data_IF_675455020932
#
_entry.id   IF_675455020932
#
_cell.length_a   1.000
_cell.length_b   1.000
_cell.length_c   1.000
_cell.angle_alpha   90.00
_cell.angle_beta   90.00
_cell.angle_gamma   90.00
#
_symmetry.space_group_name_H-M   'P 1'
#
loop_
_entity.id
_entity.type
_entity.pdbx_description
1 polymer ?
#
# COMPACT_ATOMS: atom_id res chain seq x y z
N UNK A 1 -40.66 17.10 -5.20
CA UNK A 1 -39.86 18.43 -4.28
C UNK A 1 -38.52 17.98 -4.34
N UNK A 2 -37.36 18.63 -5.22
CA UNK A 2 -36.62 18.65 -4.83
C UNK A 2 -35.47 19.98 -5.25
N UNK A 3 -34.56 20.66 -4.35
CA UNK A 3 -33.60 21.09 -4.94
C UNK A 3 -32.00 20.64 -4.59
N UNK A 4 -30.92 20.54 -5.79
CA UNK A 4 -30.42 21.46 -6.54
C UNK A 4 -29.74 22.85 -6.15
N UNK A 5 -28.47 22.40 -5.33
CA UNK A 5 -27.43 23.53 -5.54
C UNK A 5 -26.22 23.28 -5.74
N UNK A 6 -25.73 22.72 -6.69
CA UNK A 6 -24.18 23.30 -7.11
C UNK A 6 -23.69 25.10 -6.69
N UNK A 7 -22.89 25.02 -6.54
CA UNK A 7 -22.05 26.46 -6.71
C UNK A 7 -21.50 27.10 -5.57
N UNK A 8 -19.73 26.98 -4.92
CA UNK A 8 -18.99 27.84 -4.82
C UNK A 8 -17.39 27.26 -5.00
N UNK A 9 -17.11 27.68 -6.28
CA UNK A 9 -16.05 27.85 -6.66
C UNK A 9 -15.86 29.24 -7.50
N UNK A 10 -15.63 30.15 -6.34
CA UNK A 10 -15.87 31.39 -6.59
C UNK A 10 -15.40 32.25 -5.46
N UNK A 11 -14.22 31.95 -4.67
CA UNK A 11 -14.33 33.14 -3.79
C UNK A 11 -12.68 32.67 -3.33
N UNK A 12 -11.46 32.76 -4.06
CA UNK A 12 -10.32 32.36 -3.13
C UNK A 12 -8.99 33.13 -4.55
N UNK A 13 -9.29 33.98 -5.01
CA UNK A 13 -8.67 35.16 -5.78
C UNK A 13 -8.94 36.41 -5.22
N UNK A 14 -9.02 36.86 -4.36
CA UNK A 14 -9.35 38.11 -3.73
C UNK A 14 -8.52 38.74 -2.75
N UNK A 15 -7.79 37.65 -2.32
CA UNK A 15 -6.52 37.73 -0.32
C UNK A 15 -5.60 37.94 -1.38
N UNK A 16 -5.06 38.25 -2.44
CA UNK A 16 -3.16 38.35 -2.50
C UNK A 16 -3.09 39.56 -3.31
N UNK A 17 -3.22 40.69 -3.36
CA UNK A 17 -3.29 41.87 -4.31
C UNK A 17 -2.95 43.01 -3.18
N UNK A 18 -3.02 43.24 -1.62
CA UNK A 18 -2.81 44.37 -1.29
C UNK A 18 -1.90 44.19 0.40
N UNK A 19 -0.81 44.09 0.28
CA UNK A 19 0.07 44.10 1.42
C UNK A 19 1.82 43.96 0.97
N UNK A 20 1.84 45.02 0.05
CA UNK A 20 2.95 45.28 -0.63
C UNK A 20 3.60 46.94 0.12
N UNK A 21 3.63 47.31 0.89
CA UNK A 21 4.42 48.23 1.47
C UNK A 21 4.35 48.65 2.56
N UNK A 22 5.42 47.76 3.63
CA UNK A 22 5.69 48.84 4.94
C UNK A 22 6.40 47.48 5.80
N UNK A 23 7.85 47.45 5.45
CA UNK A 23 8.92 47.14 6.54
C UNK A 23 9.83 46.63 6.13
N UNK A 24 10.96 47.51 5.60
CA UNK A 24 12.85 47.43 5.82
C UNK A 24 13.00 47.29 7.31
N UNK A 25 13.22 46.21 7.65
CA UNK A 25 14.86 46.11 8.90
C UNK A 25 15.03 44.79 8.21
N UNK A 26 16.88 45.04 8.80
CA UNK A 26 17.44 43.69 8.25
C UNK A 26 17.22 42.41 9.07
N UNK A 27 17.92 41.45 7.95
CA UNK A 27 18.29 40.11 8.22
C UNK A 27 19.15 39.68 7.12
N UNK A 28 20.64 39.27 7.45
CA UNK A 28 21.43 39.10 6.25
C UNK A 28 21.03 36.89 6.27
N UNK A 29 21.33 36.68 4.76
CA UNK A 29 21.65 35.27 4.95
C UNK A 29 21.10 34.32 3.78
N UNK A 30 21.72 33.94 2.51
CA UNK A 30 21.00 32.59 2.14
C UNK A 30 19.75 32.65 1.60
N UNK A 31 19.69 32.48 -0.06
CA UNK A 31 19.34 32.61 -1.13
C UNK A 31 18.92 30.63 -1.31
N UNK A 32 17.99 30.06 -0.74
CA UNK A 32 17.95 28.88 -0.74
C UNK A 32 16.62 28.94 -2.22
N UNK A 33 17.01 28.32 -3.37
CA UNK A 33 16.58 28.14 -4.43
C UNK A 33 14.80 27.93 -4.19
N UNK A 34 14.38 28.30 -5.46
CA UNK A 34 12.39 27.52 -5.18
C UNK A 34 12.01 26.12 -5.16
N UNK A 35 13.22 25.39 -5.28
CA UNK A 35 13.31 24.07 -5.28
C UNK A 35 13.33 23.73 -3.76
N UNK A 36 14.28 24.15 -3.15
CA UNK A 36 14.36 24.04 -1.92
C UNK A 36 13.73 24.24 -1.22
N UNK A 37 12.38 25.58 -1.52
CA UNK A 37 11.50 25.89 -0.72
C UNK A 37 10.14 24.88 -0.64
N UNK A 38 9.62 24.33 -1.94
CA UNK A 38 9.03 23.61 -2.29
C UNK A 38 9.30 21.90 -1.28
N UNK A 39 10.94 21.34 -1.55
CA UNK A 39 11.13 20.57 -1.03
C UNK A 39 11.14 20.52 0.80
N UNK A 40 11.49 21.41 1.21
CA UNK A 40 11.10 21.97 2.83
C UNK A 40 9.74 22.15 2.82
N UNK A 41 8.59 22.17 2.05
CA UNK A 41 6.99 22.72 2.43
C UNK A 41 6.41 21.73 1.88
N UNK A 42 7.09 20.67 1.48
CA UNK A 42 6.27 19.06 1.26
C UNK A 42 6.70 18.23 2.27
N UNK A 43 8.06 18.32 2.97
CA UNK A 43 8.27 17.83 4.01
C UNK A 43 7.69 18.18 5.37
N UNK A 44 7.67 19.97 5.63
CA UNK A 44 6.94 20.09 6.70
C UNK A 44 5.67 19.65 6.41
N UNK A 45 4.71 19.47 5.46
CA UNK A 45 3.35 18.80 5.02
C UNK A 45 3.24 17.35 5.23
N UNK A 46 4.73 16.71 4.92
CA UNK A 46 4.64 15.42 5.95
C UNK A 46 4.53 15.28 7.39
N UNK A 47 5.43 16.07 7.89
CA UNK A 47 5.59 15.99 9.31
C UNK A 47 4.18 16.60 9.99
N UNK A 48 3.49 17.93 9.41
CA UNK A 48 2.32 17.70 10.01
C UNK A 48 1.18 16.92 9.58
N UNK A 49 0.99 15.88 8.70
CA UNK A 49 -0.12 14.67 8.47
C UNK A 49 0.78 13.53 9.28
N UNK A 50 2.16 13.71 10.08
CA UNK A 50 2.25 12.87 11.03
C UNK A 50 2.03 13.22 12.48
N UNK A 51 1.87 14.32 12.74
CA UNK A 51 1.38 15.38 13.79
C UNK A 51 -0.12 15.32 14.19
N UNK A 52 -0.81 15.58 13.07
CA UNK A 52 -2.28 15.35 13.48
C UNK A 52 -3.03 14.58 13.77
N UNK A 53 -2.52 13.73 14.07
CA UNK A 53 -3.39 12.38 14.74
C UNK A 53 -2.77 12.04 16.04
N UNK A 54 -2.82 13.01 17.43
CA UNK A 54 -2.51 13.38 18.45
C UNK A 54 -3.76 14.60 19.06
N UNK A 55 -4.74 14.40 18.60
CA UNK A 55 -5.71 15.06 19.71
C UNK A 55 -5.70 14.21 21.26
N UNK A 56 -5.14 14.84 22.23
CA UNK A 56 -5.29 13.91 23.67
C UNK A 56 -6.48 13.58 23.65
N UNK A 57 -6.72 12.47 23.76
CA UNK A 57 -8.15 11.69 24.53
C UNK A 57 -7.61 11.79 25.96
N UNK A 58 -7.36 12.40 27.10
CA UNK A 58 -7.72 13.06 28.28
C UNK A 58 -8.89 12.46 28.55
N UNK A 59 -9.19 10.74 29.06
CA UNK A 59 -10.09 10.40 29.63
C UNK A 59 -9.62 9.51 31.11
N UNK A 60 -10.33 10.98 31.80
CA UNK A 60 -10.51 10.11 33.45
C UNK A 60 -11.34 9.14 33.54
N UNK A 61 -11.02 7.88 33.65
CA UNK A 61 -11.54 6.31 33.93
C UNK A 61 -10.75 5.86 35.24
N UNK A 62 -11.16 6.91 36.67
CA UNK A 62 -10.86 5.86 37.95
C UNK A 62 -12.08 5.06 37.93
N UNK A 63 -11.76 3.93 37.86
CA UNK A 63 -12.41 2.67 38.83
C UNK A 63 -11.75 1.34 38.64
N UNK A 64 -11.80 -0.07 39.52
CA UNK A 64 -11.50 -0.68 40.16
C UNK A 64 -10.42 -1.73 40.14
N UNK A 65 -9.65 -1.95 40.44
CA UNK A 65 -8.72 -3.47 40.02
C UNK A 65 -10.18 -4.48 40.86
N UNK A 66 -10.84 -5.28 39.70
CA UNK A 66 -11.73 -6.68 39.78
C UNK A 66 -10.81 -8.23 40.57
N UNK A 67 -11.47 -8.80 41.09
CA UNK A 67 -10.54 -10.06 41.51
C UNK A 67 -9.73 -11.26 40.49
N UNK A 68 -8.79 -11.51 41.35
CA UNK A 68 -7.95 -12.96 39.87
C UNK A 68 -9.03 -13.81 40.12
N UNK A 69 -9.27 -14.92 39.37
CA UNK A 69 -9.64 -15.76 39.36
C UNK A 69 -9.10 -16.53 38.94
N UNK A 70 -8.49 -17.41 40.18
CA UNK A 70 -7.38 -18.70 39.92
C UNK A 70 -7.88 -19.64 38.45
N UNK A 71 -7.35 -20.18 37.75
CA UNK A 71 -7.44 -21.47 36.96
C UNK A 71 -5.81 -22.33 36.09
N UNK A 72 -5.98 -23.54 36.50
CA UNK A 72 -4.57 -23.77 36.16
C UNK A 72 -4.39 -24.49 35.19
N UNK A 73 -3.08 -24.10 35.39
CA UNK A 73 -1.64 -23.87 34.15
C UNK A 73 -1.73 -24.80 32.83
N UNK A 74 -2.18 -24.21 31.52
CA UNK A 74 -0.94 -24.40 30.94
C UNK A 74 0.31 -24.52 31.09
N UNK A 75 1.46 -24.82 31.68
CA UNK A 75 2.55 -23.94 31.88
C UNK A 75 3.41 -24.06 30.42
N UNK A 76 3.42 -23.03 29.48
CA UNK A 76 4.54 -22.52 28.61
C UNK A 76 4.08 -21.07 27.69
N UNK A 77 5.34 -20.24 28.05
CA UNK A 77 5.20 -18.92 27.86
C UNK A 77 4.13 -18.28 28.48
N UNK A 78 5.09 -17.04 29.28
CA UNK A 78 5.46 -16.00 29.90
C UNK A 78 5.80 -16.21 31.14
N UNK A 79 7.26 -15.58 31.26
CA UNK A 79 8.27 -14.96 31.77
C UNK A 79 7.92 -13.32 32.25
N UNK A 80 7.20 -13.28 33.63
CA UNK A 80 7.21 -11.51 33.91
C UNK A 80 8.43 -11.19 33.63
N UNK A 81 8.85 -10.26 33.04
CA UNK A 81 9.79 -9.11 33.16
C UNK A 81 10.98 -8.85 33.94
N UNK A 82 11.99 -9.40 33.64
CA UNK A 82 13.51 -9.03 33.53
C UNK A 82 14.03 -10.16 34.25
N UNK A 83 14.98 -10.51 33.14
CA UNK A 83 16.29 -11.38 33.64
C UNK A 83 15.96 -12.96 32.97
N UNK A 84 16.46 -12.70 31.70
CA UNK A 84 17.50 -14.38 30.86
C UNK A 84 16.72 -14.16 29.79
N UNK A 85 17.49 -13.51 29.11
CA UNK A 85 17.26 -13.19 27.47
C UNK A 85 17.37 -14.46 26.73
N UNK A 86 18.04 -15.77 27.21
CA UNK A 86 18.53 -16.67 26.49
C UNK A 86 17.13 -17.99 26.18
N UNK A 87 16.58 -18.10 27.72
CA UNK A 87 15.44 -18.88 27.32
C UNK A 87 14.39 -19.23 26.19
N UNK A 88 13.86 -17.73 26.36
CA UNK A 88 13.25 -17.85 24.52
C UNK A 88 13.21 -17.30 23.38
N UNK A 89 14.94 -17.37 23.60
CA UNK A 89 15.84 -17.40 22.18
C UNK A 89 16.60 -18.96 22.09
N UNK A 90 16.00 -20.08 22.64
CA UNK A 90 16.31 -21.07 22.26
C UNK A 90 16.35 -21.66 20.72
N UNK A 91 17.39 -21.42 20.23
CA UNK A 91 17.14 -21.73 18.22
C UNK A 91 16.94 -23.07 18.18
N UNK A 92 16.06 -23.44 16.98
CA UNK A 92 15.63 -24.78 16.82
C UNK A 92 16.30 -25.14 15.97
N UNK A 93 16.60 -26.46 16.54
CA UNK A 93 17.65 -27.25 16.15
C UNK A 93 17.45 -27.56 14.68
N UNK A 94 16.11 -27.63 14.34
CA UNK A 94 15.29 -28.46 12.93
C UNK A 94 14.44 -27.66 12.20
N UNK A 95 13.93 -27.28 11.11
CA UNK A 95 12.35 -27.30 10.84
C UNK A 95 11.64 -28.28 11.41
N UNK A 96 11.58 -29.36 11.92
CA UNK A 96 10.77 -29.84 12.71
C UNK A 96 9.94 -29.18 13.83
N UNK A 97 10.95 -28.81 14.28
CA UNK A 97 11.04 -28.12 16.16
C UNK A 97 10.45 -26.81 15.69
N UNK A 98 10.87 -25.70 14.74
CA UNK A 98 10.31 -24.36 14.40
C UNK A 98 8.70 -25.16 14.09
N UNK A 99 8.48 -25.66 13.10
CA UNK A 99 7.15 -25.81 12.51
C UNK A 99 6.09 -26.44 14.16
N UNK A 100 6.55 -26.79 14.67
CA UNK A 100 5.44 -26.98 16.10
C UNK A 100 5.26 -26.13 16.46
N UNK A 101 6.66 -25.13 17.08
CA UNK A 101 6.11 -24.25 17.66
C UNK A 101 4.88 -22.84 16.76
N UNK A 102 5.22 -22.56 15.72
CA UNK A 102 4.56 -22.24 14.48
C UNK A 102 2.97 -22.30 14.88
N UNK A 103 3.01 -24.13 15.17
CA UNK A 103 1.58 -24.59 15.02
C UNK A 103 0.79 -24.52 16.84
N UNK A 104 1.63 -24.00 17.70
CA UNK A 104 1.41 -23.49 19.03
C UNK A 104 1.18 -22.30 19.31
N UNK A 105 2.29 -21.41 18.66
CA UNK A 105 1.53 -19.72 18.39
C UNK A 105 0.07 -19.60 17.53
N UNK A 106 0.11 -20.47 16.38
CA UNK A 106 -0.92 -20.40 15.56
C UNK A 106 -2.64 -20.67 16.51
N UNK A 107 -2.46 -22.00 17.52
CA UNK A 107 -3.54 -21.92 18.21
C UNK A 107 -3.59 -21.05 19.25
N UNK A 108 -2.30 -20.42 19.60
CA UNK A 108 -2.63 -19.37 20.73
C UNK A 108 -3.14 -18.36 20.20
N UNK A 109 -3.37 -17.77 19.20
CA UNK A 109 -3.87 -16.67 18.82
C UNK A 109 -5.31 -16.61 18.09
N UNK A 110 -5.69 -18.22 18.05
CA UNK A 110 -7.20 -18.98 17.56
C UNK A 110 -8.45 -18.60 18.76
N UNK A 111 -7.51 -19.22 20.04
CA UNK A 111 -8.00 -18.69 21.22
C UNK A 111 -7.96 -17.32 21.78
N UNK A 112 -7.35 -16.32 21.55
CA UNK A 112 -7.72 -14.99 22.01
C UNK A 112 -8.25 -14.11 20.88
N UNK A 113 -8.67 -14.83 19.96
CA UNK A 113 -9.91 -14.03 18.47
C UNK A 113 -10.99 -13.83 19.27
N UNK A 114 -11.90 -14.45 20.50
CA UNK A 114 -13.13 -13.88 20.88
C UNK A 114 -12.63 -13.04 21.93
N UNK A 115 -11.45 -13.13 22.86
CA UNK A 115 -11.34 -11.91 23.57
C UNK A 115 -10.87 -10.72 22.95
N UNK A 116 -9.70 -10.64 21.87
CA UNK A 116 -9.57 -9.52 20.90
C UNK A 116 -10.64 -9.18 20.37
N UNK A 117 -11.84 -9.74 19.90
CA UNK A 117 -12.98 -9.17 18.94
C UNK A 117 -13.24 -8.42 20.30
N UNK A 118 -13.90 -8.63 21.83
CA UNK A 118 -14.83 -8.26 22.39
C UNK A 118 -13.80 -6.70 23.27
N UNK A 119 -12.66 -7.04 23.69
CA UNK A 119 -11.61 -6.01 23.92
C UNK A 119 -11.40 -4.47 23.13
N UNK A 120 -11.72 -4.97 21.95
CA UNK A 120 -11.10 -4.14 20.95
C UNK A 120 -12.88 -3.45 20.13
N UNK A 121 -14.12 -4.08 20.51
CA UNK A 121 -15.61 -3.73 19.92
C UNK A 121 -15.40 -3.94 18.40
N UNK A 122 -14.81 -4.91 18.02
CA UNK A 122 -14.56 -4.71 16.57
C UNK A 122 -16.26 -5.11 15.84
N UNK A 123 -16.29 -4.57 14.74
CA UNK A 123 -17.51 -4.86 13.96
C UNK A 123 -17.61 -6.32 12.85
N UNK A 124 -16.62 -6.40 13.03
CA UNK A 124 -16.27 -7.85 12.07
C UNK A 124 -16.30 -9.13 12.77
N UNK A 125 -16.76 -10.01 12.17
CA UNK A 125 -17.08 -11.61 12.82
C UNK A 125 -16.00 -12.73 12.97
N UNK A 126 -15.92 -13.15 14.21
CA UNK A 126 -14.88 -13.70 14.25
C UNK A 126 -14.19 -14.45 13.51
N UNK A 127 -14.90 -15.26 12.26
CA UNK A 127 -14.87 -15.80 11.37
C UNK A 127 -13.72 -15.05 10.14
N UNK A 128 -13.78 -13.67 9.82
CA UNK A 128 -13.30 -13.12 9.20
C UNK A 128 -12.45 -12.87 9.92
N UNK A 129 -11.78 -12.47 11.34
CA UNK A 129 -10.49 -12.44 11.78
C UNK A 129 -9.34 -13.84 11.78
N UNK A 130 -10.53 -14.82 11.93
CA UNK A 130 -9.52 -15.91 12.02
C UNK A 130 -8.99 -16.56 10.57
N UNK A 131 -9.75 -15.75 9.72
CA UNK A 131 -9.45 -15.81 8.18
C UNK A 131 -8.06 -14.75 7.76
N UNK A 132 -8.20 -13.41 7.99
CA UNK A 132 -6.89 -12.54 8.17
C UNK A 132 -5.78 -13.36 9.04
N UNK A 133 -6.18 -13.96 10.04
CA UNK A 133 -4.79 -14.66 10.83
C UNK A 133 -4.40 -15.65 10.12
N UNK A 134 -5.11 -16.62 9.82
CA UNK A 134 -4.52 -17.75 8.51
C UNK A 134 -3.85 -17.14 7.59
N UNK A 135 -4.34 -15.72 6.96
CA UNK A 135 -3.78 -15.52 5.83
C UNK A 135 -2.24 -14.70 6.04
N UNK A 136 -2.26 -13.99 7.35
CA UNK A 136 -0.74 -13.55 7.50
C UNK A 136 0.10 -14.95 8.10
N UNK A 137 -0.14 -15.67 8.60
CA UNK A 137 1.16 -17.01 8.45
C UNK A 137 1.28 -17.53 7.50
N UNK A 138 -0.19 -17.54 5.85
CA UNK A 138 0.63 -18.14 4.93
C UNK A 138 1.68 -17.07 4.01
N UNK A 139 1.37 -15.76 4.49
CA UNK A 139 2.15 -15.08 4.06
C UNK A 139 3.89 -14.93 4.05
N UNK A 140 4.20 -15.76 4.99
CA UNK A 140 5.42 -16.16 5.37
C UNK A 140 5.46 -17.85 4.88
N UNK A 141 4.84 -18.08 4.30
CA UNK A 141 4.50 -20.22 3.92
C UNK A 141 6.12 -20.37 3.36
N UNK A 142 6.50 -19.54 2.85
CA UNK A 142 7.90 -19.69 1.55
C UNK A 142 9.28 -20.17 2.61
N UNK A 143 9.20 -19.61 3.76
CA UNK A 143 10.41 -19.29 4.76
C UNK A 143 10.95 -20.27 5.14
N UNK A 144 11.94 -21.48 4.18
CA UNK A 144 12.68 -22.40 4.53
C UNK A 144 13.59 -22.49 5.52
N UNK A 145 14.47 -21.86 6.40
CA UNK A 145 15.46 -21.36 7.38
C UNK A 145 14.77 -21.24 8.70
N UNK A 146 14.90 -22.68 9.67
CA UNK A 146 14.50 -22.75 10.34
C UNK A 146 14.88 -21.54 11.62
N UNK A 147 16.38 -20.60 11.69
CA UNK A 147 16.11 -19.44 12.71
C UNK A 147 14.97 -18.53 11.87
N UNK A 148 14.99 -18.12 10.53
CA UNK A 148 14.16 -17.23 10.61
C UNK A 148 12.67 -17.16 10.57
N UNK A 149 12.51 -18.76 10.62
CA UNK A 149 10.99 -18.68 11.37
C UNK A 149 11.02 -19.00 12.87
N UNK A 150 11.96 -19.06 13.23
CA UNK A 150 11.76 -18.85 15.14
C UNK A 150 11.46 -17.01 15.37
N UNK A 151 12.49 -16.56 14.18
CA UNK A 151 13.02 -15.10 14.69
C UNK A 151 10.90 -14.63 14.42
N UNK A 152 10.51 -14.99 13.04
CA UNK A 152 9.07 -14.90 12.80
C UNK A 152 8.15 -15.44 13.74
N UNK A 153 8.03 -16.50 14.52
CA UNK A 153 7.56 -16.92 15.83
C UNK A 153 7.48 -16.15 17.34
N UNK A 154 8.62 -15.70 17.10
CA UNK A 154 9.18 -14.69 18.31
C UNK A 154 8.51 -13.07 17.96
N UNK A 155 8.38 -12.52 17.10
CA UNK A 155 7.78 -11.28 16.46
C UNK A 155 6.05 -11.41 16.51
N UNK A 156 5.67 -12.74 16.05
CA UNK A 156 4.17 -13.38 15.95
C UNK A 156 3.20 -13.88 17.86
N UNK A 157 4.28 -13.81 18.70
CA UNK A 157 4.37 -14.01 20.17
C UNK A 157 4.54 -12.62 20.82
N UNK A 158 4.91 -11.73 20.17
CA UNK A 158 5.19 -10.21 20.85
C UNK A 158 3.96 -9.38 20.16
N UNK A 159 3.55 -9.85 19.03
CA UNK A 159 2.12 -9.40 18.60
C UNK A 159 1.21 -9.25 19.32
N UNK A 160 0.60 -10.75 19.58
CA UNK A 160 0.13 -11.27 20.35
C UNK A 160 -0.18 -11.00 21.93
N UNK A 161 0.90 -10.56 22.63
CA UNK A 161 1.18 -10.01 23.94
C UNK A 161 0.45 -8.70 23.92
N UNK A 162 1.13 -7.73 22.43
CA UNK A 162 0.37 -6.72 21.95
C UNK A 162 -1.22 -6.09 22.54
N UNK A 163 -1.94 -7.62 21.72
CA UNK A 163 -3.19 -7.05 21.61
C UNK A 163 -3.66 -7.92 22.87
N UNK A 164 -3.32 -8.69 23.87
CA UNK A 164 -3.57 -9.12 24.72
C UNK A 164 -3.60 -8.03 25.64
N UNK A 165 -2.35 -7.42 26.44
CA UNK A 165 -2.41 -6.29 27.34
C UNK A 165 -2.62 -4.99 26.50
N UNK A 166 -3.45 -5.31 25.11
CA UNK A 166 -3.81 -3.88 24.77
C UNK A 166 -3.25 -2.46 24.63
N UNK A 167 -2.09 -2.96 24.52
CA UNK A 167 -0.88 -1.74 23.61
C UNK A 167 -0.93 -1.13 22.67
N UNK A 168 -1.45 -2.38 21.79
CA UNK A 168 -1.89 -1.64 20.29
C UNK A 168 -3.17 -0.96 20.35
N UNK A 169 -3.82 -0.15 19.55
CA UNK A 169 -4.98 -0.09 19.25
C UNK A 169 -5.60 -1.06 18.10
N UNK A 170 -7.29 -0.53 18.19
CA UNK A 170 -7.77 -1.07 17.39
C UNK A 170 -7.62 -0.71 16.00
N UNK A 171 -7.23 0.60 15.30
CA UNK A 171 -6.47 0.74 13.64
C UNK A 171 -5.63 -0.27 13.64
N UNK A 172 -4.56 -1.24 14.19
CA UNK A 172 -3.75 -1.89 13.09
C UNK A 172 -4.57 -3.27 13.14
N UNK A 173 -5.68 -3.66 13.54
CA UNK A 173 -6.45 -4.81 13.63
C UNK A 173 -7.34 -4.66 12.39
N UNK A 174 -7.56 -3.49 11.91
CA UNK A 174 -8.57 -3.05 11.10
C UNK A 174 -7.27 -3.03 9.76
N UNK A 175 -6.12 -2.51 9.91
CA UNK A 175 -5.40 -2.55 9.05
C UNK A 175 -4.98 -3.87 8.35
N UNK A 176 -4.64 -4.63 8.88
CA UNK A 176 -4.88 -5.97 8.78
C UNK A 176 -5.80 -6.98 8.54
N UNK A 177 -7.27 -6.66 8.42
CA UNK A 177 -8.16 -6.89 7.95
C UNK A 177 -8.76 -6.68 6.80
N UNK A 178 -8.40 -4.93 6.62
CA UNK A 178 -8.74 -4.15 5.18
C UNK A 178 -7.46 -5.08 4.01
N UNK A 179 -6.30 -5.25 4.46
CA UNK A 179 -5.47 -5.88 3.94
C UNK A 179 -5.52 -6.98 3.07
N UNK A 180 -6.14 -8.32 4.20
CA UNK A 180 -6.91 -9.20 3.58
C UNK A 180 -8.09 -8.97 2.75
N UNK A 181 -9.08 -8.38 3.24
CA UNK A 181 -10.44 -7.70 2.11
C UNK A 181 -9.63 -7.49 1.15
N UNK A 182 -8.51 -6.36 0.94
CA UNK A 182 -8.17 -5.51 -0.66
C UNK A 182 -7.42 -7.09 -1.45
N UNK A 183 -6.62 -7.75 -0.63
CA UNK A 183 -5.95 -9.28 -1.63
C UNK A 183 -7.18 -10.33 -1.60
N UNK A 184 -8.57 -10.73 -0.82
CA UNK A 184 -9.35 -11.06 -1.74
C UNK A 184 -10.23 -10.94 -2.72
N UNK A 185 -10.15 -9.70 -2.61
CA UNK A 185 -10.92 -8.57 -4.16
C UNK A 185 -10.40 -8.39 -5.17
N UNK A 186 -8.48 -8.57 -4.94
CA UNK A 186 -7.99 -8.61 -5.85
C UNK A 186 -7.43 -9.99 -6.86
N UNK A 187 -8.07 -10.82 -6.46
CA UNK A 187 -8.23 -12.56 -6.59
C UNK A 187 -10.03 -12.52 -7.56
N UNK A 188 -10.56 -12.02 -6.82
CA UNK A 188 -11.90 -12.25 -7.47
C UNK A 188 -11.49 -11.27 -8.86
N UNK A 189 -11.25 -9.89 -9.14
CA UNK A 189 -10.97 -9.38 -9.74
C UNK A 189 -10.33 -10.38 -11.09
N UNK A 190 -9.15 -10.41 -10.44
CA UNK A 190 -8.07 -11.37 -11.26
C UNK A 190 -8.69 -12.76 -12.00
N UNK A 191 -9.37 -13.19 -11.21
CA UNK A 191 -10.32 -14.55 -11.88
C UNK A 191 -11.63 -13.75 -12.95
N UNK A 192 -12.31 -12.78 -13.11
CA UNK A 192 -13.15 -11.91 -13.31
C UNK A 192 -12.47 -11.76 -14.44
N UNK A 193 -11.27 -11.17 -14.56
CA UNK A 193 -10.28 -10.21 -16.17
C UNK A 193 -10.11 -12.01 -16.56
N UNK A 194 -9.68 -13.05 -15.97
CA UNK A 194 -9.18 -14.26 -16.78
C UNK A 194 -10.19 -14.86 -17.48
N UNK A 195 -11.77 -15.17 -16.86
CA UNK A 195 -12.58 -15.17 -17.45
C UNK A 195 -13.17 -14.66 -18.70
N UNK A 196 -13.09 -13.15 -18.29
CA UNK A 196 -13.07 -12.14 -19.96
C UNK A 196 -12.15 -12.59 -20.93
N UNK A 197 -10.65 -12.56 -20.59
CA UNK A 197 -10.06 -12.92 -21.60
C UNK A 197 -10.10 -14.57 -22.74
N UNK A 198 -10.56 -15.43 -21.36
CA UNK A 198 -11.52 -16.39 -22.05
C UNK A 198 -12.41 -16.53 -22.87
N UNK A 199 -13.30 -15.66 -22.55
CA UNK A 199 -14.47 -15.58 -23.37
C UNK A 199 -14.23 -14.76 -24.86
N UNK A 200 -13.37 -13.77 -24.82
CA UNK A 200 -12.51 -13.14 -25.67
C UNK A 200 -11.96 -13.84 -26.91
N UNK A 201 -11.23 -15.04 -26.10
CA UNK A 201 -10.57 -15.98 -27.39
C UNK A 201 -11.36 -16.90 -27.63
N UNK A 202 -12.58 -16.96 -27.14
CA UNK A 202 -13.66 -18.16 -27.62
C UNK A 202 -14.29 -16.89 -29.09
N UNK A 203 -14.33 -15.78 -28.77
CA UNK A 203 -15.24 -15.13 -29.40
C UNK A 203 -14.28 -14.35 -30.88
N UNK A 204 -13.42 -14.59 -30.14
CA UNK A 204 -12.12 -14.44 -31.31
C UNK A 204 -11.50 -15.28 -32.75
N UNK A 205 -12.12 -16.69 -32.55
CA UNK A 205 -12.05 -17.70 -33.18
C UNK A 205 -13.23 -17.30 -34.50
N UNK A 206 -13.87 -15.98 -34.38
CA UNK A 206 -14.82 -15.08 -35.68
C UNK A 206 -13.93 -14.12 -35.93
N UNK A 207 -12.79 -14.79 -36.26
CA UNK A 207 -11.50 -13.53 -36.53
C UNK A 207 -12.24 -12.12 -37.75
N UNK A 208 -12.13 -11.24 -36.22
CA UNK A 208 -11.97 -9.68 -37.26
C UNK A 208 -10.27 -10.00 -37.49
N UNK A 209 -10.03 -9.39 -38.87
CA UNK A 209 -8.50 -9.38 -38.78
C UNK A 209 -7.83 -8.60 -37.94
N UNK A 210 -6.43 -8.61 -37.96
CA UNK A 210 -5.21 -7.69 -37.03
C UNK A 210 -5.21 -6.42 -37.64
N UNK A 211 -5.43 -6.05 -38.74
CA UNK A 211 -5.76 -4.97 -39.45
C UNK A 211 -7.17 -4.18 -38.94
N UNK A 212 -8.39 -4.78 -38.79
CA UNK A 212 -9.42 -3.76 -38.09
C UNK A 212 -9.19 -3.85 -36.63
N UNK A 213 -8.16 -4.24 -36.11
CA UNK A 213 -8.29 -4.28 -34.66
C UNK A 213 -7.62 -2.53 -34.55
N UNK A 214 -6.23 -2.61 -35.71
CA UNK A 214 -5.07 -1.72 -35.29
C UNK A 214 -5.93 -0.34 -35.98
N UNK A 215 -7.23 -0.46 -36.97
CA UNK A 215 -7.69 0.79 -37.44
C UNK A 215 -8.65 1.16 -36.60
N UNK A 216 -9.35 0.68 -35.53
CA UNK A 216 -10.66 0.87 -34.44
C UNK A 216 -10.04 1.70 -33.39
N UNK A 217 -8.29 0.87 -33.39
CA UNK A 217 -7.51 1.63 -32.04
C UNK A 217 -7.24 2.92 -32.57
N UNK A 218 -6.88 3.04 -33.98
CA UNK A 218 -6.52 4.59 -34.20
C UNK A 218 -7.17 5.57 -34.25
N UNK A 219 -9.03 5.50 -34.59
CA UNK A 219 -9.86 5.62 -34.47
C UNK A 219 -10.24 6.23 -33.08
N UNK A 220 -10.07 5.12 -32.01
CA UNK A 220 -10.52 5.70 -30.49
C UNK A 220 -9.69 6.59 -30.37
N UNK A 221 -8.03 6.17 -30.50
CA UNK A 221 -7.58 7.41 -30.47
C UNK A 221 -7.13 9.11 -30.62
N UNK A 222 -8.09 9.06 -32.22
CA UNK A 222 -8.52 10.10 -32.65
C UNK A 222 -9.40 10.74 -31.87
N UNK A 223 -10.74 10.00 -31.41
CA UNK A 223 -11.78 10.51 -30.68
C UNK A 223 -11.23 11.08 -29.44
N UNK A 224 -10.45 10.13 -28.86
CA UNK A 224 -9.64 10.97 -27.48
C UNK A 224 -8.66 12.21 -27.63
N UNK A 225 -8.33 12.46 -29.20
CA UNK A 225 -6.80 13.42 -28.93
C UNK A 225 -5.85 13.14 -28.85
N UNK A 226 -5.75 11.63 -28.49
CA UNK A 226 -4.51 11.18 -28.64
C UNK A 226 -2.93 11.41 -29.06
N UNK A 227 -3.55 11.84 -30.73
CA UNK A 227 -2.68 11.48 -31.84
C UNK A 227 -3.66 12.61 -32.83
N UNK A 228 -3.04 13.09 -34.05
CA UNK A 228 -3.48 14.05 -34.74
C UNK A 228 -3.98 13.57 -35.95
N UNK A 229 -5.36 13.88 -36.14
CA UNK A 229 -6.20 13.73 -37.46
C UNK A 229 -5.88 13.52 -38.68
N UNK A 230 -4.49 13.70 -38.83
CA UNK A 230 -3.54 13.69 -39.95
C UNK A 230 -3.14 11.81 -40.29
N UNK A 231 -3.45 11.25 -38.99
CA UNK A 231 -2.55 10.00 -38.74
C UNK A 231 -3.75 8.66 -39.23
N UNK A 232 -3.54 8.21 -40.68
CA UNK A 232 -5.10 7.23 -40.78
C UNK A 232 -4.19 5.75 -41.15
N UNK A 233 -3.17 5.49 -41.03
CA UNK A 233 -2.62 4.19 -41.04
C UNK A 233 -1.75 3.82 -40.01
N UNK A 234 -1.97 2.61 -39.73
CA UNK A 234 -0.93 2.32 -38.56
C UNK A 234 0.59 2.33 -38.86
N UNK A 235 0.97 2.51 -39.94
CA UNK A 235 2.14 2.71 -40.28
C UNK A 235 2.80 4.09 -39.99
N UNK A 236 1.90 5.03 -40.34
CA UNK A 236 2.17 6.41 -40.42
C UNK A 236 1.98 6.82 -38.36
N UNK A 237 0.96 5.57 -37.81
CA UNK A 237 1.44 6.01 -36.80
C UNK A 237 3.06 5.90 -35.90
N UNK A 238 3.52 4.51 -36.23
CA UNK A 238 4.43 4.12 -36.00
C UNK A 238 5.84 5.11 -36.30
N UNK A 239 5.35 5.60 -37.39
CA UNK A 239 6.54 6.57 -37.76
C UNK A 239 6.26 7.72 -36.81
N UNK A 240 4.97 8.33 -36.47
CA UNK A 240 4.96 9.40 -35.81
C UNK A 240 5.17 9.08 -34.40
N UNK A 241 4.85 8.17 -33.47
CA UNK A 241 5.49 7.82 -32.17
C UNK A 241 6.95 7.73 -32.26
N UNK A 242 7.67 7.19 -33.12
CA UNK A 242 9.11 7.25 -33.16
C UNK A 242 9.63 8.59 -33.37
N UNK A 243 9.43 9.89 -33.86
CA UNK A 243 9.75 11.25 -34.26
C UNK A 243 9.06 11.82 -32.75
N UNK A 244 8.05 11.93 -32.18
CA UNK A 244 7.34 12.12 -31.03
C UNK A 244 8.91 11.55 -30.09
N UNK A 245 9.28 10.33 -30.02
CA UNK A 245 9.79 9.64 -29.21
C UNK A 245 10.90 10.40 -29.20
N UNK A 246 11.89 10.76 -30.47
CA UNK A 246 12.63 11.85 -30.78
C UNK A 246 12.76 12.70 -30.18
N UNK A 247 11.25 13.54 -30.25
CA UNK A 247 11.29 14.97 -29.70
C UNK A 247 11.46 14.79 -28.53
N UNK A 248 10.71 14.38 -27.94
CA UNK A 248 10.47 13.94 -26.52
C UNK A 248 12.50 13.73 -25.69
N UNK A 249 12.98 12.78 -26.38
CA UNK A 249 14.28 12.63 -26.27
C UNK A 249 15.17 13.73 -25.92
N UNK A 250 15.00 14.85 -27.42
CA UNK A 250 15.87 16.46 -27.15
C UNK A 250 15.25 17.05 -26.21
N UNK A 251 14.20 17.42 -26.06
CA UNK A 251 13.57 18.18 -25.10
C UNK A 251 14.10 17.96 -22.97
N UNK A 252 13.94 16.45 -23.43
CA UNK A 252 14.66 15.43 -22.02
C UNK A 252 16.13 16.04 -21.71
N UNK A 253 16.95 15.96 -23.01
CA UNK A 253 18.47 15.98 -23.16
C UNK A 253 18.69 17.68 -22.27
N UNK A 254 17.85 18.91 -23.15
CA UNK A 254 17.93 19.98 -23.23
C UNK A 254 17.57 20.70 -22.11
N UNK A 255 16.88 19.82 -21.46
CA UNK A 255 16.07 20.17 -19.65
C UNK A 255 16.69 19.85 -18.63
N UNK A 256 17.54 18.73 -18.99
CA UNK A 256 18.45 18.02 -18.35
C UNK A 256 17.60 16.78 -17.36
N UNK A 257 16.53 16.39 -17.72
CA UNK A 257 15.55 15.88 -17.08
C UNK A 257 16.39 14.48 -16.98
N UNK A 258 16.89 13.77 -18.30
CA UNK A 258 17.59 12.60 -18.63
C UNK A 258 18.80 12.63 -19.17
N UNK A 259 19.87 11.64 -18.94
CA UNK A 259 20.84 11.39 -20.07
C UNK A 259 20.49 10.74 -21.05
N UNK A 260 21.18 10.87 -22.12
CA UNK A 260 21.32 10.05 -23.25
C UNK A 260 21.07 8.65 -23.56
N UNK A 261 22.67 8.33 -21.93
CA UNK A 261 22.31 6.76 -22.05
C UNK A 261 21.13 6.32 -21.28
N UNK A 262 20.33 6.95 -20.13
CA UNK A 262 19.58 6.43 -19.33
C UNK A 262 17.72 6.18 -20.34
N UNK A 263 18.26 7.69 -21.13
CA UNK A 263 17.21 7.06 -22.01
C UNK A 263 17.44 5.96 -23.31
N UNK A 264 18.33 5.99 -23.66
CA UNK A 264 18.24 4.69 -23.89
C UNK A 264 18.05 3.14 -23.61
N UNK A 265 18.56 3.30 -21.95
CA UNK A 265 18.35 2.16 -21.44
C UNK A 265 16.53 2.08 -20.94
N UNK A 266 16.08 3.48 -20.87
CA UNK A 266 14.83 3.42 -20.58
C UNK A 266 13.89 2.82 -22.05
N UNK A 267 14.33 2.66 -23.26
CA UNK A 267 14.25 2.64 -24.61
C UNK A 267 14.21 0.75 -24.22
N UNK A 268 15.44 0.07 -24.51
CA UNK A 268 16.09 -1.29 -23.95
C UNK A 268 14.68 -2.01 -23.03
N UNK A 269 14.44 -1.46 -21.96
CA UNK A 269 13.73 -2.00 -20.65
C UNK A 269 11.98 -1.88 -21.69
N UNK A 270 11.62 -0.40 -21.98
CA UNK A 270 10.15 -0.67 -22.86
C UNK A 270 10.51 -2.04 -23.72
N UNK A 271 11.26 -1.65 -24.25
CA UNK A 271 11.07 -2.94 -25.36
C UNK A 271 11.15 -4.45 -24.97
N UNK A 272 11.93 -4.89 -23.61
CA UNK A 272 11.85 -5.84 -22.80
C UNK A 272 10.75 -6.20 -22.18
N UNK A 273 9.62 -5.09 -21.75
CA UNK A 273 8.58 -5.24 -21.44
C UNK A 273 7.46 -5.93 -22.55
N UNK A 274 7.80 -5.50 -23.43
CA UNK A 274 6.52 -5.98 -24.52
C UNK A 274 7.07 -7.17 -25.17
N UNK A 275 8.34 -7.97 -25.01
CA UNK A 275 8.45 -9.05 -25.63
C UNK A 275 8.49 -10.34 -24.19
N UNK A 276 7.55 -10.10 -23.34
CA UNK A 276 7.23 -10.70 -22.08
C UNK A 276 5.63 -10.98 -22.92
N UNK A 277 5.27 -12.69 -23.04
CA UNK A 277 4.02 -12.63 -23.17
C UNK A 277 3.89 -12.94 -22.06
N UNK A 278 2.41 -11.56 -21.41
CA UNK A 278 0.67 -12.10 -20.82
C UNK A 278 0.30 -13.64 -21.24
#
# INVERSE_FOLDING_TARGET
>A
MLPRCLSSWGTLRRALSTDASAAAAGSVGQGRTKKERMRKALEEAAMRRRGENMTTYQLDIDTPRGPQLGGKASRVLSSPTGGEGKALTSESASLAVSRERVRSLYRSCLREVPEIQRNFFLVEGQEILRKTLKWLFMQNSNVKNPQIVDVLVFKGAQELEEYQRQWKGRHHLYQHVAAFQENEQRLKNAELVRELVEADSRSADSQMSDSTVKQMQLETWKEHKLISNSIDTWAQYVMWRKEEDERFAHFAEEHGLFTREELEQNRKAAFARSLIPT
#
